data_IF_261699951332
#
_entry.id   IF_261699951332
#
_cell.length_a   1.000
_cell.length_b   1.000
_cell.length_c   1.000
_cell.angle_alpha   90.00
_cell.angle_beta   90.00
_cell.angle_gamma   90.00
#
_symmetry.space_group_name_H-M   'P 1'
#
loop_
_entity.id
_entity.type
_entity.pdbx_description
1 polymer ?
#
# COMPACT_ATOMS: atom_id res chain seq x y z
N UNK A 1 2.46 -18.34 6.87
CA UNK A 1 3.77 -17.39 6.77
C UNK A 1 4.27 -17.55 5.25
N UNK A 2 4.64 -16.11 4.49
CA UNK A 2 5.03 -15.84 3.28
C UNK A 2 6.17 -15.59 3.60
N UNK A 3 6.85 -15.74 2.09
CA UNK A 3 8.37 -15.53 2.00
C UNK A 3 8.94 -15.27 0.70
N UNK A 4 10.10 -14.16 0.50
CA UNK A 4 10.48 -13.10 -0.68
C UNK A 4 12.53 -14.25 -0.39
N UNK A 5 12.59 -15.16 -1.14
CA UNK A 5 14.24 -14.70 -1.71
C UNK A 5 14.56 -15.10 -3.04
N UNK A 6 15.52 -14.58 -3.25
CA UNK A 6 15.43 -14.05 -4.61
C UNK A 6 17.19 -15.77 -5.44
N UNK A 7 16.18 -15.73 -6.60
CA UNK A 7 16.81 -16.81 -7.50
C UNK A 7 18.11 -16.57 -7.65
N UNK A 8 19.25 -17.32 -7.45
CA UNK A 8 20.93 -16.46 -6.78
C UNK A 8 21.76 -17.80 -7.69
N UNK A 9 22.36 -17.21 -8.70
CA UNK A 9 23.47 -18.49 -8.96
C UNK A 9 24.12 -19.34 -7.86
N UNK A 10 24.42 -18.61 -6.81
CA UNK A 10 24.46 -20.17 -6.03
C UNK A 10 23.07 -19.96 -5.18
N UNK A 11 22.47 -20.91 -5.39
CA UNK A 11 20.79 -21.06 -4.63
C UNK A 11 20.89 -21.37 -3.41
N UNK A 12 19.81 -21.00 -2.47
CA UNK A 12 19.61 -21.08 -1.22
C UNK A 12 19.32 -23.10 -0.98
N UNK A 13 19.69 -23.75 -0.50
CA UNK A 13 19.44 -24.98 -0.10
C UNK A 13 17.85 -25.47 0.41
N UNK A 14 17.29 -24.97 0.72
CA UNK A 14 15.69 -24.44 0.85
C UNK A 14 14.78 -23.99 0.03
N UNK A 15 15.34 -23.28 -0.74
CA UNK A 15 14.72 -22.37 -2.26
C UNK A 15 15.52 -22.37 -2.90
N UNK A 16 15.81 -23.34 -3.82
CA UNK A 16 16.91 -23.66 -5.48
C UNK A 16 16.72 -22.65 -6.22
N UNK A 17 15.05 -22.46 -6.49
CA UNK A 17 14.54 -21.41 -7.40
C UNK A 17 14.36 -19.99 -6.96
N UNK A 18 14.26 -19.56 -5.32
CA UNK A 18 13.97 -18.64 -4.93
C UNK A 18 12.49 -19.04 -4.48
N UNK A 19 12.10 -18.03 -3.43
CA UNK A 19 10.70 -18.09 -3.18
C UNK A 19 10.16 -16.43 -3.20
N UNK A 20 8.74 -16.61 -3.41
CA UNK A 20 7.58 -15.74 -4.19
C UNK A 20 6.31 -15.70 -3.46
N UNK A 21 6.51 -16.49 -2.26
CA UNK A 21 5.05 -16.84 -1.87
C UNK A 21 4.27 -15.10 -1.59
N UNK A 22 4.98 -14.18 -0.80
CA UNK A 22 4.34 -12.84 -0.63
C UNK A 22 3.47 -12.69 -1.51
N UNK A 23 4.60 -12.25 -2.98
CA UNK A 23 4.21 -12.12 -4.17
C UNK A 23 2.66 -12.68 -5.17
N UNK A 24 3.04 -13.84 -4.80
CA UNK A 24 2.01 -14.78 -5.19
C UNK A 24 0.49 -14.72 -4.32
N UNK A 25 0.74 -14.52 -2.77
CA UNK A 25 -0.08 -14.58 -2.28
C UNK A 25 -0.88 -12.29 -2.40
N UNK A 26 0.06 -11.65 -2.57
CA UNK A 26 -0.93 -11.03 -2.77
C UNK A 26 -1.56 -10.63 -4.49
N UNK A 27 -0.89 -11.41 -5.06
CA UNK A 27 -1.27 -11.48 -6.95
C UNK A 27 -3.16 -12.67 -6.23
N UNK A 28 -2.95 -13.09 -5.36
CA UNK A 28 -4.21 -13.92 -5.44
C UNK A 28 -5.24 -13.01 -4.40
N UNK A 29 -5.12 -12.28 -3.27
CA UNK A 29 -6.04 -11.65 -2.95
C UNK A 29 -6.12 -10.43 -3.47
N UNK A 30 -5.65 -9.73 -3.95
CA UNK A 30 -6.05 -8.55 -5.16
C UNK A 30 -7.07 -9.15 -5.94
N UNK A 31 -6.89 -9.76 -6.97
CA UNK A 31 -7.36 -10.23 -7.71
C UNK A 31 -9.51 -11.02 -7.22
N UNK A 32 -9.14 -11.29 -5.53
CA UNK A 32 -10.30 -11.27 -4.85
C UNK A 32 -11.19 -10.24 -4.75
N UNK A 33 -10.24 -9.69 -4.40
CA UNK A 33 -10.79 -7.48 -3.46
C UNK A 33 -11.91 -7.15 -4.31
N UNK A 34 -13.07 -6.77 -3.16
CA UNK A 34 -14.51 -6.57 -4.00
C UNK A 34 -14.77 -4.90 -3.60
N UNK A 35 -14.55 -4.75 -2.30
CA UNK A 35 -14.73 -3.92 -1.62
C UNK A 35 -13.70 -2.54 -1.16
N UNK A 36 -12.48 -3.35 -0.45
CA UNK A 36 -11.73 -2.44 -0.11
C UNK A 36 -10.21 -3.24 -0.07
N UNK A 37 -9.23 -2.48 -0.38
CA UNK A 37 -7.88 -2.85 -0.19
C UNK A 37 -7.02 -1.46 0.64
N UNK A 38 -7.07 -1.68 1.64
CA UNK A 38 -6.36 -1.02 2.76
C UNK A 38 -5.20 -1.26 3.36
N UNK A 39 -3.73 -0.38 2.85
CA UNK A 39 -2.25 -0.52 3.06
C UNK A 39 -1.87 0.44 3.39
N UNK A 40 -0.79 0.16 4.29
CA UNK A 40 -0.17 0.85 5.33
C UNK A 40 1.50 0.84 4.86
N UNK A 41 2.19 1.32 3.99
CA UNK A 41 3.05 1.17 3.40
C UNK A 41 4.72 1.94 3.69
N UNK A 42 5.76 1.97 3.35
CA UNK A 42 6.90 2.77 3.60
C UNK A 42 7.00 3.00 2.20
N UNK A 43 6.63 3.00 1.11
CA UNK A 43 7.22 3.06 -0.32
C UNK A 43 6.23 3.20 -1.34
N UNK A 44 5.29 2.49 -1.79
CA UNK A 44 4.19 2.58 -2.80
C UNK A 44 5.01 3.09 -4.22
N UNK A 45 6.37 2.50 -4.56
CA UNK A 45 7.15 2.86 -5.67
C UNK A 45 7.08 1.64 -6.51
N UNK A 46 6.82 0.80 -6.78
CA UNK A 46 6.94 -0.37 -8.19
C UNK A 46 6.18 -0.12 -8.89
N UNK A 47 6.31 -0.19 -10.31
CA UNK A 47 5.36 -0.32 -11.35
C UNK A 47 4.58 -1.94 -11.52
N UNK A 48 5.47 -3.06 -10.97
CA UNK A 48 4.74 -4.58 -10.79
C UNK A 48 3.17 -4.08 -9.71
N UNK A 49 3.87 -3.38 -8.43
CA UNK A 49 2.66 -3.28 -7.50
C UNK A 49 1.28 -2.62 -7.91
N UNK A 50 1.81 -1.41 -8.68
CA UNK A 50 0.71 -0.21 -9.40
C UNK A 50 -0.27 -1.15 -10.19
N UNK A 51 0.60 -1.94 -11.29
CA UNK A 51 -0.12 -2.87 -12.62
C UNK A 51 -0.63 -4.01 -11.76
N UNK A 52 -0.55 -4.39 -10.37
CA UNK A 52 -1.17 -5.48 -9.58
C UNK A 52 -2.51 -4.90 -9.18
N UNK A 53 -2.37 -3.81 -8.15
CA UNK A 53 -3.61 -2.96 -7.90
C UNK A 53 -4.49 -2.48 -8.52
N UNK A 54 -3.75 -2.00 -9.80
CA UNK A 54 -4.24 -1.39 -10.91
C UNK A 54 -5.24 -2.10 -11.63
N UNK A 55 -5.28 -3.28 -11.64
CA UNK A 55 -5.49 -4.54 -12.45
C UNK A 55 -6.87 -4.91 -11.20
N UNK A 56 -6.48 -4.79 -10.06
CA UNK A 56 -8.02 -5.65 -9.14
C UNK A 56 -9.05 -3.65 -9.41
N UNK A 57 -8.46 -2.63 -9.28
CA UNK A 57 -9.36 -1.49 -9.51
C UNK A 57 -10.21 -1.40 -10.67
N UNK A 58 -9.62 -2.08 -11.75
CA UNK A 58 -10.29 -2.34 -13.18
C UNK A 58 -10.77 -3.22 -13.21
N UNK A 59 -10.68 -4.42 -12.54
CA UNK A 59 -11.83 -5.63 -12.35
C UNK A 59 -12.56 -5.59 -11.39
N UNK A 60 -12.92 -4.80 -10.35
CA UNK A 60 -14.23 -4.30 -9.50
C UNK A 60 -14.61 -3.32 -9.27
N UNK A 61 -15.46 -2.45 -10.32
CA UNK A 61 -16.00 -0.97 -10.17
C UNK A 61 -16.33 -0.59 -8.85
N UNK A 62 -16.68 -1.23 -7.70
CA UNK A 62 -16.95 -0.97 -6.38
C UNK A 62 -15.41 -0.53 -5.56
N UNK A 63 -15.00 -1.09 -5.77
CA UNK A 63 -13.05 -1.65 -4.98
C UNK A 63 -12.60 -0.16 -4.83
N UNK A 64 -12.24 0.02 -3.90
CA UNK A 64 -11.44 1.05 -3.31
C UNK A 64 -10.27 0.45 -2.36
N UNK A 65 -9.50 1.56 -2.72
CA UNK A 65 -8.13 1.69 -2.40
C UNK A 65 -7.57 2.52 -1.27
N UNK A 66 -6.44 2.31 0.00
CA UNK A 66 -6.19 3.23 0.50
C UNK A 66 -4.97 3.01 0.69
N UNK A 67 -3.92 3.87 0.53
CA UNK A 67 -2.67 3.53 0.94
C UNK A 67 -2.22 4.59 1.71
N UNK A 68 -1.49 4.32 2.80
CA UNK A 68 -0.67 5.57 3.96
C UNK A 68 0.52 5.06 3.97
N UNK A 69 1.38 6.23 3.51
CA UNK A 69 2.70 6.20 3.37
C UNK A 69 3.61 7.50 4.27
N UNK A 70 4.37 7.30 4.34
CA UNK A 70 5.20 8.53 4.96
C UNK A 70 5.56 9.92 3.68
N UNK A 71 5.18 10.86 4.58
CA UNK A 71 5.49 12.18 3.73
C UNK A 71 6.24 12.30 3.01
N UNK A 72 8.27 11.97 3.65
CA UNK A 72 9.31 11.83 2.98
C UNK A 72 9.59 10.34 2.85
N UNK A 73 10.14 9.73 2.15
CA UNK A 73 10.67 8.55 1.43
C UNK A 73 12.06 8.28 2.40
N UNK A 74 12.23 7.54 3.30
CA UNK A 74 13.54 7.28 4.21
C UNK A 74 14.49 7.37 2.70
N UNK A 75 15.85 7.30 3.52
CA UNK A 75 16.79 6.71 2.30
C UNK A 75 17.17 8.11 1.39
N UNK A 76 17.12 9.81 1.56
CA UNK A 76 16.96 10.62 0.94
C UNK A 76 18.89 11.00 0.40
N UNK A 77 19.78 10.18 0.29
CA UNK A 77 21.12 10.08 -0.66
C UNK A 77 20.77 10.80 -1.47
N UNK A 78 21.39 11.66 -1.81
CA UNK A 78 21.99 12.69 -3.32
C UNK A 78 21.47 11.75 -4.29
N UNK A 79 21.68 10.34 -4.76
CA UNK A 79 21.87 9.38 -5.60
C UNK A 79 20.40 8.63 -5.31
N UNK A 80 19.74 7.96 -4.42
CA UNK A 80 18.99 7.19 -4.44
C UNK A 80 17.27 7.88 -4.06
N UNK A 81 17.56 9.20 -3.45
CA UNK A 81 16.28 9.78 -3.68
C UNK A 81 15.40 10.13 -4.79
N UNK A 82 16.03 10.45 -5.68
CA UNK A 82 15.33 10.75 -6.82
C UNK A 82 15.01 9.73 -7.77
N UNK A 83 15.57 8.38 -7.92
CA UNK A 83 15.14 7.25 -8.73
C UNK A 83 13.79 6.79 -8.15
N UNK A 84 13.77 6.85 -6.43
CA UNK A 84 12.90 6.66 -5.60
C UNK A 84 11.14 7.22 -5.63
N UNK A 85 11.20 8.40 -5.77
CA UNK A 85 10.36 9.57 -5.71
C UNK A 85 9.91 9.36 -7.69
N UNK A 86 10.50 9.19 -8.64
CA UNK A 86 10.20 9.01 -10.13
C UNK A 86 9.16 7.61 -9.78
N UNK A 87 9.74 6.58 -8.89
CA UNK A 87 9.10 5.09 -9.14
C UNK A 87 7.55 5.46 -8.14
N UNK A 88 7.83 6.07 -7.46
CA UNK A 88 6.06 6.70 -6.28
C UNK A 88 5.57 7.62 -7.47
N UNK A 89 5.90 8.25 -8.03
CA UNK A 89 4.86 9.23 -8.59
C UNK A 89 4.49 8.38 -9.97
N UNK A 90 5.44 7.54 -10.57
CA UNK A 90 4.36 6.47 -11.90
C UNK A 90 3.35 5.94 -11.19
N UNK A 91 3.50 5.24 -9.71
CA UNK A 91 2.78 4.09 -9.46
C UNK A 91 1.50 4.87 -8.96
N UNK A 92 1.62 6.24 -8.33
CA UNK A 92 0.37 7.11 -7.85
C UNK A 92 -0.49 7.42 -9.30
N UNK A 93 0.51 8.22 -10.27
CA UNK A 93 -0.43 7.83 -11.36
C UNK A 93 -1.07 7.47 -11.87
N UNK A 94 -0.39 6.00 -11.96
CA UNK A 94 -1.57 5.37 -12.68
C UNK A 94 -2.18 4.75 -11.73
N UNK A 95 -2.15 4.32 -10.73
CA UNK A 95 -3.19 4.27 -9.53
C UNK A 95 -4.94 5.41 -10.02
N UNK A 96 -4.00 6.63 -9.78
CA UNK A 96 -5.20 7.34 -9.93
C UNK A 96 -5.82 8.00 -10.88
N UNK A 97 -5.37 7.40 -12.35
CA UNK A 97 -5.61 7.15 -13.38
C UNK A 97 -6.58 6.11 -13.84
N UNK A 98 -6.60 4.86 -12.70
CA UNK A 98 -7.21 3.54 -13.04
C UNK A 98 -8.27 3.70 -11.87
N UNK A 99 -8.25 4.08 -10.80
CA UNK A 99 -9.02 4.08 -9.76
C UNK A 99 -10.12 5.46 -9.55
N UNK A 100 -9.58 6.55 -10.14
CA UNK A 100 -10.05 7.61 -10.04
C UNK A 100 -10.65 8.52 -8.56
N UNK A 101 -11.89 8.64 -8.13
CA UNK A 101 -12.65 8.65 -7.12
C UNK A 101 -12.36 7.27 -5.63
N UNK A 102 -12.07 6.00 -6.28
CA UNK A 102 -11.84 4.94 -5.61
C UNK A 102 -10.52 4.64 -5.34
N UNK A 103 -9.59 5.58 -5.68
CA UNK A 103 -7.97 5.75 -4.64
C UNK A 103 -8.00 6.88 -3.96
N UNK A 104 -6.89 6.56 -3.17
CA UNK A 104 -6.94 7.88 -1.91
C UNK A 104 -5.62 7.66 -1.52
N UNK A 105 -4.94 8.52 -1.15
CA UNK A 105 -3.28 8.03 -0.88
C UNK A 105 -2.87 9.16 0.24
N UNK A 106 -2.53 8.70 1.24
CA UNK A 106 -2.11 9.62 2.64
C UNK A 106 -1.13 9.64 3.00
N UNK A 107 -0.37 10.52 3.37
CA UNK A 107 0.21 10.88 4.70
C UNK A 107 0.00 11.22 6.10
N UNK A 108 0.67 10.95 7.32
CA UNK A 108 0.08 11.56 8.57
C UNK A 108 0.87 12.93 8.80
N UNK A 109 0.42 13.44 9.68
CA UNK A 109 0.75 15.12 9.98
C UNK A 109 0.52 14.32 11.58
N UNK A 110 1.85 15.41 12.28
CA UNK A 110 1.80 15.22 13.63
C UNK A 110 2.41 16.65 13.87
N UNK A 111 2.15 16.81 15.38
CA UNK A 111 2.00 17.75 16.16
C UNK A 111 3.30 19.00 15.22
N UNK A 112 4.75 18.56 15.14
CA UNK A 112 5.88 19.17 15.00
C UNK A 112 6.50 18.51 13.18
N UNK A 113 6.68 17.25 13.47
CA UNK A 113 6.72 16.63 12.30
C UNK A 113 6.00 15.76 11.50
N UNK A 114 6.07 15.11 10.20
CA UNK A 114 5.38 14.30 9.79
C UNK A 114 5.71 12.95 10.47
N UNK A 115 4.59 11.79 10.73
CA UNK A 115 4.57 10.61 11.31
C UNK A 115 5.47 9.59 10.28
N UNK A 116 6.45 9.12 10.73
CA UNK A 116 7.09 8.32 9.32
C UNK A 116 6.27 7.06 9.56
N UNK A 117 5.32 6.34 8.45
CA UNK A 117 5.40 5.26 8.75
C UNK A 117 5.81 4.27 7.78
N UNK A 118 6.36 3.72 8.89
CA UNK A 118 6.95 2.04 8.47
C UNK A 118 6.55 0.83 8.35
N UNK A 119 4.87 1.30 8.78
CA UNK A 119 4.52 -0.09 8.38
C UNK A 119 4.46 -1.17 7.38
N UNK A 120 4.06 -2.44 7.16
CA UNK A 120 4.09 -3.59 6.44
C UNK A 120 2.75 -3.91 6.52
N UNK A 121 1.61 -3.56 6.04
CA UNK A 121 0.26 -4.04 6.52
C UNK A 121 -0.92 -3.47 5.17
N UNK A 122 -1.61 -5.00 4.86
CA UNK A 122 -2.71 -4.97 4.04
C UNK A 122 -3.52 -5.75 4.37
N UNK A 123 -4.68 -4.93 3.95
CA UNK A 123 -5.98 -5.55 5.21
C UNK A 123 -7.04 -5.67 3.59
N UNK A 124 -7.61 -6.72 3.55
CA UNK A 124 -8.87 -6.90 2.35
C UNK A 124 -10.30 -7.33 2.49
N UNK A 125 -11.11 -6.08 2.75
CA UNK A 125 -12.39 -6.37 2.29
C UNK A 125 -12.65 -7.16 3.78
N UNK A 126 -12.05 -6.79 4.86
CA UNK A 126 -11.81 -7.20 6.28
C UNK A 126 -11.89 -8.76 6.30
N UNK A 127 -11.44 -9.52 5.28
CA UNK A 127 -11.32 -10.82 5.46
C UNK A 127 -9.65 -11.48 5.65
N UNK A 128 -9.17 -10.85 4.93
CA UNK A 128 -7.78 -11.36 4.89
C UNK A 128 -6.69 -10.02 4.81
N UNK A 129 -5.85 -10.68 6.33
CA UNK A 129 -5.02 -9.35 5.91
C UNK A 129 -3.23 -9.70 6.19
N UNK A 130 -2.27 -9.44 5.97
CA UNK A 130 -0.71 -9.52 6.25
C UNK A 130 -0.50 -8.28 6.95
N UNK A 131 0.78 -8.89 8.24
CA UNK A 131 2.21 -8.48 8.40
C UNK A 131 2.87 -9.06 8.26
N UNK A 132 4.17 -7.78 7.58
CA UNK A 132 5.21 -8.25 7.34
C UNK A 132 6.58 -7.25 7.15
N UNK A 133 7.56 -7.64 6.80
CA UNK A 133 8.60 -6.60 6.56
C UNK A 133 9.03 -6.50 5.05
N UNK A 134 7.71 -7.13 3.84
CA UNK A 134 8.33 -6.67 2.88
C UNK A 134 7.20 -5.09 2.44
N UNK A 135 7.99 -4.25 1.54
CA UNK A 135 7.59 -3.23 1.07
C UNK A 135 6.59 -3.44 -0.41
N UNK A 136 5.77 -2.63 -0.43
CA UNK A 136 5.12 -2.08 -1.82
C UNK A 136 5.54 -2.25 -3.00
N UNK A 137 6.68 -2.88 -2.84
CA UNK A 137 7.99 -2.60 -4.04
C UNK A 137 8.30 -3.89 -4.99
N UNK A 138 8.55 -4.52 -5.76
CA UNK A 138 9.13 -5.62 -6.82
C UNK A 138 10.43 -6.23 -6.21
N UNK A 139 11.49 -5.50 -5.53
CA UNK A 139 12.53 -5.55 -4.80
C UNK A 139 11.75 -6.56 -3.84
N UNK A 140 10.91 -6.26 -2.93
CA UNK A 140 10.39 -6.89 -1.26
C UNK A 140 9.68 -8.12 -2.28
N UNK A 141 9.10 -8.47 -3.34
CA UNK A 141 8.22 -9.27 -3.93
C UNK A 141 9.29 -10.25 -4.19
N UNK A 142 10.62 -9.81 -4.70
CA UNK A 142 10.99 -10.72 -5.88
C UNK A 142 12.91 -10.59 -5.37
N UNK A 143 13.09 -10.13 -4.45
CA UNK A 143 14.55 -10.06 -4.62
C UNK A 143 15.14 -10.14 -3.25
N UNK A 144 14.91 -9.10 -2.22
CA UNK A 144 15.18 -9.26 -0.56
C UNK A 144 14.29 -10.28 -0.09
N UNK A 145 15.27 -10.40 0.78
CA UNK A 145 14.91 -11.85 1.89
C UNK A 145 13.67 -11.18 2.83
N UNK A 146 12.64 -11.11 2.65
CA UNK A 146 11.05 -10.58 3.59
C UNK A 146 10.55 -12.26 4.22
N UNK A 147 10.13 -11.43 5.04
CA UNK A 147 9.00 -12.61 5.84
C UNK A 147 7.79 -11.77 6.50
N UNK A 148 6.65 -12.91 5.75
CA UNK A 148 5.36 -11.63 6.12
C UNK A 148 4.63 -13.32 6.84
N UNK A 149 3.73 -12.94 7.68
CA UNK A 149 2.72 -13.43 7.75
C UNK A 149 1.38 -12.96 6.87
N UNK A 150 0.97 -14.31 6.23
CA UNK A 150 -1.18 -13.98 6.29
C UNK A 150 -1.99 -14.73 7.06
N UNK A 151 -3.08 -13.14 7.67
CA UNK A 151 -3.41 -14.12 8.66
C UNK A 151 -5.39 -14.06 8.08
N UNK A 152 -6.02 -15.45 8.23
CA UNK A 152 -7.33 -15.58 7.82
C UNK A 152 -7.76 -16.39 9.48
N UNK A 153 -8.45 -15.32 9.75
CA UNK A 153 -8.98 -15.42 11.16
C UNK A 153 -9.90 -16.16 11.50
N UNK A 154 -10.42 -17.55 12.08
CA UNK A 154 -11.97 -18.20 12.08
C UNK A 154 -12.76 -17.42 12.52
N UNK A 155 -13.10 -16.36 13.41
CA UNK A 155 -14.21 -15.88 13.84
C UNK A 155 -14.10 -14.95 12.86
N UNK A 156 -15.91 -15.02 13.04
CA UNK A 156 -16.50 -14.16 12.07
C UNK A 156 -16.65 -13.16 12.45
N UNK A 157 -16.86 -12.00 12.14
CA UNK A 157 -17.55 -10.67 12.80
C UNK A 157 -18.99 -10.19 11.96
N UNK A 158 -19.88 -10.36 12.98
CA UNK A 158 -20.95 -10.80 12.19
C UNK A 158 -21.93 -8.89 12.17
N UNK A 159 -21.21 -7.59 12.67
CA UNK A 159 -21.54 -6.38 12.39
C UNK A 159 -22.12 -5.93 11.20
N UNK A 160 -22.39 -5.11 10.94
CA UNK A 160 -23.02 -5.11 9.64
C UNK A 160 -21.68 -3.95 9.13
N UNK A 161 -21.31 -4.54 7.31
CA UNK A 161 -21.31 -5.37 6.03
C UNK A 161 -20.85 -6.41 7.05
N UNK A 162 -21.80 -7.65 7.27
CA UNK A 162 -21.03 -8.65 7.81
C UNK A 162 -20.16 -9.42 6.55
N UNK A 163 -20.53 -9.52 5.57
CA UNK A 163 -19.56 -9.75 3.88
C UNK A 163 -19.52 -8.80 3.61
N UNK A 164 -18.61 -7.78 3.58
CA UNK A 164 -18.23 -6.98 3.01
C UNK A 164 -17.63 -6.53 1.41
N UNK A 165 -16.94 -8.13 1.04
CA UNK A 165 -16.74 -8.66 -0.37
C UNK A 165 -17.96 -9.07 -0.83
N UNK A 166 -18.90 -9.78 -0.71
CA UNK A 166 -20.11 -10.27 -1.16
C UNK A 166 -20.14 -11.91 -1.72
N UNK A 167 -18.80 -12.00 -0.89
CA UNK A 167 -18.08 -13.14 -1.89
C UNK A 167 -18.77 -14.46 -1.22
N UNK A 168 -19.26 -14.06 0.18
CA UNK A 168 -19.39 -15.49 1.25
C UNK A 168 -18.40 -15.78 2.33
N UNK A 169 -17.38 -14.88 2.02
CA UNK A 169 -16.28 -15.44 2.94
C UNK A 169 -16.30 -14.65 4.71
N UNK A 170 -17.19 -13.80 4.83
CA UNK A 170 -17.85 -13.11 5.67
C UNK A 170 -16.62 -11.69 6.52
N UNK A 171 -16.82 -10.87 7.55
CA UNK A 171 -15.53 -10.72 7.65
C UNK A 171 -15.13 -11.06 8.89
N UNK A 172 -13.76 -11.11 9.57
CA UNK A 172 -13.22 -11.36 10.47
C UNK A 172 -12.49 -10.65 11.39
N UNK A 173 -12.48 -10.87 12.57
CA UNK A 173 -12.68 -9.88 13.34
C UNK A 173 -11.33 -9.17 13.71
N UNK A 174 -10.33 -10.11 13.41
CA UNK A 174 -8.81 -9.67 13.84
C UNK A 174 -8.66 -8.65 12.47
N UNK A 175 -8.74 -9.04 11.14
CA UNK A 175 -8.62 -8.36 10.26
C UNK A 175 -9.20 -6.47 10.73
N UNK A 176 -10.74 -6.78 10.69
CA UNK A 176 -11.65 -5.54 10.70
C UNK A 176 -11.17 -4.95 12.01
N UNK A 177 -10.69 -5.61 12.95
CA UNK A 177 -10.54 -4.78 14.61
C UNK A 177 -9.77 -4.09 13.83
N UNK A 178 -8.56 -4.91 13.40
CA UNK A 178 -7.16 -3.79 12.96
C UNK A 178 -7.43 -2.82 12.15
N UNK A 179 -8.17 -2.79 11.01
CA UNK A 179 -8.83 -1.23 10.27
C UNK A 179 -9.00 -0.73 10.86
N UNK A 180 -9.83 -0.87 11.91
CA UNK A 180 -11.10 -0.11 12.89
C UNK A 180 -10.04 0.67 13.66
N UNK A 181 -8.82 0.20 14.29
CA UNK A 181 -8.05 0.67 15.43
C UNK A 181 -7.30 2.06 14.54
N UNK A 182 -6.73 1.30 13.49
CA UNK A 182 -5.72 2.33 12.59
C UNK A 182 -6.77 3.46 12.25
N UNK A 183 -7.44 3.06 11.94
CA UNK A 183 -8.44 3.98 11.62
C UNK A 183 -8.67 5.00 12.43
N UNK A 184 -8.88 4.63 13.86
CA UNK A 184 -9.77 5.13 14.72
C UNK A 184 -7.77 6.15 15.39
N UNK A 185 -7.02 5.78 15.18
CA UNK A 185 -5.74 6.36 15.25
C UNK A 185 -5.47 7.91 14.10
N UNK A 186 -5.69 7.24 13.03
CA UNK A 186 -5.30 8.49 11.76
C UNK A 186 -6.25 9.52 11.87
N UNK A 187 -7.86 9.27 12.67
CA UNK A 187 -9.38 10.58 12.24
C UNK A 187 -9.07 10.68 13.82
N UNK A 188 -8.10 10.43 14.91
CA UNK A 188 -8.29 10.88 15.98
C UNK A 188 -9.67 11.12 17.12
N UNK A 189 -10.44 9.59 16.36
CA UNK A 189 -12.03 9.66 16.91
C UNK A 189 -12.03 7.98 17.46
N UNK A 190 -13.26 7.94 18.16
CA UNK A 190 -13.34 6.46 17.87
C UNK A 190 -14.80 5.85 17.55
N UNK A 191 -15.72 7.15 16.65
CA UNK A 191 -16.85 6.41 16.29
C UNK A 191 -16.54 6.43 14.61
N UNK A 192 -15.56 5.68 14.56
CA UNK A 192 -15.43 4.32 13.14
C UNK A 192 -16.65 4.08 12.49
N UNK A 193 -17.01 4.27 11.08
CA UNK A 193 -18.08 3.32 10.65
C UNK A 193 -17.77 1.95 10.00
N UNK A 194 -18.30 1.55 10.62
CA UNK A 194 -17.63 -0.40 10.34
C UNK A 194 -17.65 -0.59 8.68
N UNK A 195 -18.57 -0.43 7.77
CA UNK A 195 -18.97 -0.39 6.72
C UNK A 195 -17.57 0.86 5.81
N UNK A 196 -16.65 0.24 4.88
CA UNK A 196 -15.83 0.39 4.15
C UNK A 196 -16.00 1.55 3.88
N UNK A 197 -17.12 1.30 3.01
CA UNK A 197 -17.46 2.71 2.28
C UNK A 197 -17.61 4.17 2.99
N UNK A 198 -18.59 4.33 4.05
CA UNK A 198 -18.29 5.37 5.16
C UNK A 198 -17.33 5.50 5.29
N UNK A 199 -16.53 5.02 5.81
CA UNK A 199 -15.35 5.29 6.43
C UNK A 199 -14.25 6.01 5.53
N UNK A 200 -14.43 5.32 4.07
CA UNK A 200 -13.22 5.98 3.13
C UNK A 200 -13.89 7.20 2.53
N UNK A 201 -15.15 7.91 2.95
CA UNK A 201 -15.48 8.94 2.68
C UNK A 201 -15.11 10.01 3.70
N UNK A 202 -15.25 9.11 5.16
CA UNK A 202 -14.83 9.70 6.28
C UNK A 202 -13.48 10.46 6.18
N UNK A 203 -12.43 9.19 6.15
CA UNK A 203 -10.82 9.12 5.94
C UNK A 203 -10.86 10.80 4.62
N UNK A 204 -11.28 10.59 3.52
CA UNK A 204 -11.45 11.59 2.43
C UNK A 204 -11.70 13.18 3.39
N UNK A 205 -12.61 13.23 4.17
CA UNK A 205 -13.48 14.49 4.94
C UNK A 205 -12.42 15.35 5.41
N UNK A 206 -11.62 14.37 6.01
CA UNK A 206 -10.92 14.45 7.41
C UNK A 206 -9.88 15.43 6.83
N UNK A 207 -9.26 13.95 5.93
CA UNK A 207 -7.66 14.84 5.16
C UNK A 207 -7.89 16.03 4.17
N UNK A 208 -9.02 16.29 3.25
CA UNK A 208 -9.80 17.55 2.63
C UNK A 208 -9.66 18.83 3.59
N UNK A 209 -10.23 18.31 5.25
CA UNK A 209 -10.29 19.20 6.23
C UNK A 209 -9.08 19.44 7.16
N UNK A 210 -8.37 18.81 7.10
CA UNK A 210 -6.78 19.02 7.48
C UNK A 210 -5.63 19.98 6.88
N UNK A 211 -5.95 19.60 5.24
CA UNK A 211 -5.03 20.20 3.77
C UNK A 211 -5.73 21.94 3.77
N UNK A 212 -7.15 22.14 4.32
CA UNK A 212 -7.94 23.29 4.19
C UNK A 212 -7.32 23.99 5.55
N UNK A 213 -7.04 23.57 6.62
CA UNK A 213 -6.68 23.83 7.52
C UNK A 213 -5.04 24.89 7.48
N UNK A 214 -4.44 23.58 7.00
CA UNK A 214 -2.91 23.99 6.70
C UNK A 214 -2.66 24.98 5.30
N UNK A 215 -3.72 24.72 4.41
CA UNK A 215 -3.53 25.74 3.22
C UNK A 215 -4.20 27.60 3.28
N UNK A 216 -4.77 27.39 4.94
CA UNK A 216 -5.39 28.76 5.35
C UNK A 216 -4.04 29.25 6.14
N UNK A 217 -3.01 28.54 6.94
CA UNK A 217 -2.28 29.08 7.02
C UNK A 217 -1.98 28.81 8.83
N UNK A 218 -2.62 27.52 8.62
CA UNK A 218 -3.25 26.72 10.01
C UNK A 218 -3.84 28.15 11.14
N UNK A 219 -4.91 28.32 10.39
CA UNK A 219 -6.06 29.46 11.24
C UNK A 219 -7.43 29.21 12.37
N UNK A 220 -7.79 29.12 13.47
CA UNK A 220 -8.64 28.13 13.66
C UNK A 220 -8.52 27.31 14.20
N UNK A 221 -8.89 26.52 15.08
CA UNK A 221 -9.28 25.05 15.44
C UNK A 221 -8.78 24.22 14.45
N UNK A 222 -7.32 23.45 15.12
CA UNK A 222 -7.07 22.64 14.01
C UNK A 222 -8.20 21.42 13.95
N UNK A 223 -8.13 20.83 12.54
CA UNK A 223 -8.84 19.72 12.53
C UNK A 223 -8.47 18.43 13.34
N UNK A 224 -9.85 17.35 13.65
CA UNK A 224 -9.04 16.10 14.14
C UNK A 224 -8.31 15.02 13.48
N UNK A 225 -7.47 14.47 13.63
CA UNK A 225 -7.01 13.52 13.01
C UNK A 225 -5.56 13.77 12.36
N UNK A 226 -5.26 12.86 11.46
CA UNK A 226 -3.47 13.23 11.08
C UNK A 226 -3.70 13.12 9.62
N UNK A 227 -4.26 12.47 8.94
CA UNK A 227 -4.65 12.56 7.42
C UNK A 227 -4.35 13.47 6.57
N UNK A 228 -3.32 13.57 5.64
CA UNK A 228 -3.44 14.52 4.60
C UNK A 228 -3.48 14.17 3.21
N UNK A 229 -3.84 14.52 2.38
CA UNK A 229 -3.64 13.75 0.82
C UNK A 229 -2.03 13.76 0.60
N UNK A 230 -1.64 12.80 0.44
CA UNK A 230 -0.01 12.78 -0.12
C UNK A 230 -0.13 13.44 -1.47
N UNK A 231 0.78 14.24 -1.59
CA UNK A 231 1.66 14.83 -2.67
C UNK A 231 2.95 14.34 -3.12
N UNK A 232 3.14 13.78 -4.16
CA UNK A 232 4.51 13.07 -4.50
C UNK A 232 6.01 14.40 -4.99
N UNK A 233 6.73 13.51 -4.31
CA UNK A 233 7.38 14.89 -4.75
C UNK A 233 7.96 14.70 -6.36
N UNK A 234 7.65 16.07 -7.14
CA UNK A 234 7.69 16.14 -8.35
C UNK A 234 9.57 16.43 -8.46
N UNK A 235 10.21 15.33 -9.28
CA UNK A 235 11.73 15.52 -10.06
C UNK A 235 11.50 15.89 -11.40
N UNK A 236 12.59 17.56 -11.36
CA UNK A 236 13.11 18.09 -12.47
C UNK A 236 13.55 16.80 -14.12
N UNK A 237 12.73 17.54 -15.29
CA UNK A 237 12.63 17.00 -16.33
C UNK A 237 14.52 15.85 -16.41
N UNK A 238 15.48 17.02 -16.58
CA UNK A 238 16.86 16.45 -16.78
C UNK A 238 17.49 15.41 -15.61
N UNK A 239 16.89 14.90 -14.57
CA UNK A 239 17.13 13.86 -13.56
C UNK A 239 16.32 12.79 -14.05
N UNK A 240 15.17 12.27 -14.73
CA UNK A 240 14.26 12.07 -14.97
C UNK A 240 14.87 10.66 -16.06
N UNK A 241 15.45 11.06 -16.65
CA UNK A 241 16.67 9.87 -17.81
C UNK A 241 17.21 8.84 -16.98
N UNK A 242 18.42 9.67 -16.06
CA UNK A 242 19.27 9.04 -15.78
C UNK A 242 18.66 8.17 -14.48
N UNK A 243 17.53 9.11 -13.83
CA UNK A 243 17.28 8.05 -12.59
C UNK A 243 15.91 6.90 -12.95
N UNK A 244 16.27 7.24 -13.83
CA UNK A 244 15.12 5.95 -14.68
C UNK A 244 16.04 4.60 -14.49
N UNK A 245 16.75 4.72 -15.33
CA UNK A 245 17.58 3.42 -15.10
C UNK A 245 18.37 2.87 -13.96
N UNK A 246 18.93 3.92 -13.23
CA UNK A 246 18.99 3.04 -11.63
C UNK A 246 18.14 2.87 -10.70
N UNK A 247 16.99 3.63 -11.11
CA UNK A 247 15.85 3.03 -10.77
C UNK A 247 15.28 1.20 -10.40
N UNK A 248 15.68 1.06 -11.71
CA UNK A 248 15.78 -0.63 -11.93
C UNK A 248 16.58 -1.27 -11.59
N UNK A 249 17.37 -0.95 -11.61
CA UNK A 249 18.95 -1.91 -11.45
C UNK A 249 19.11 -2.01 -10.08
N UNK A 250 18.90 -0.08 -9.10
CA UNK A 250 19.34 -0.50 -7.94
C UNK A 250 18.44 -0.56 -6.86
N UNK A 251 16.98 0.20 -7.08
CA UNK A 251 16.12 0.84 -6.01
C UNK A 251 15.34 -0.45 -6.29
N UNK A 252 14.65 -1.01 -7.12
CA UNK A 252 13.61 -2.07 -7.62
C UNK A 252 14.18 -2.87 -8.35
N UNK A 253 14.87 -3.93 -7.93
CA UNK A 253 15.64 -5.15 -8.48
C UNK A 253 14.41 -5.63 -8.83
N UNK A 254 14.88 -6.82 -10.17
CA UNK A 254 14.33 -8.23 -9.92
C UNK A 254 14.71 -9.32 -9.67
N UNK A 255 14.57 -10.06 -8.85
CA UNK A 255 15.08 -11.28 -8.52
C UNK A 255 14.35 -12.35 -8.98
N UNK A 256 13.36 -12.58 -10.12
CA UNK A 256 13.00 -13.57 -11.20
C UNK A 256 13.88 -14.00 -11.79
N UNK A 257 14.10 -15.17 -12.00
CA UNK A 257 14.64 -16.07 -12.92
C UNK A 257 13.82 -15.71 -14.16
N UNK A 258 14.44 -15.51 -15.36
CA UNK A 258 13.93 -15.03 -17.27
C UNK A 258 12.78 -15.24 -17.02
N UNK A 259 12.61 -16.24 -17.08
CA UNK A 259 11.23 -16.96 -17.99
C UNK A 259 10.19 -16.56 -16.81
N UNK A 260 9.97 -16.11 -15.58
CA UNK A 260 8.96 -15.89 -14.79
C UNK A 260 9.12 -14.16 -15.10
N UNK A 261 10.41 -13.21 -15.34
CA UNK A 261 10.24 -11.77 -15.79
C UNK A 261 9.83 -12.02 -16.80
N UNK A 262 10.02 -12.60 -18.32
CA UNK A 262 9.04 -12.64 -19.60
C UNK A 262 7.49 -13.15 -19.46
N UNK A 263 7.02 -13.88 -18.45
CA UNK A 263 5.09 -13.94 -18.49
C UNK A 263 4.74 -12.99 -17.44
N UNK A 264 6.05 -12.35 -16.87
CA UNK A 264 5.42 -11.19 -16.01
C UNK A 264 4.48 -12.03 -14.84
N UNK A 265 5.19 -13.35 -14.25
CA UNK A 265 4.45 -13.81 -13.65
C UNK A 265 5.19 -13.67 -11.77
N UNK A 266 4.87 -14.91 -10.93
CA UNK A 266 5.58 -14.74 -9.68
C UNK A 266 5.85 -16.13 -9.24
#
# INVERSE_FOLDING_TARGET
>A
VLRTYPAKRVPYGFAPHGERSIARAYAKAFRRARRLIYVEDQYLWSSDVADALGAALTNCRELRLIVVVPKYPDSDGVITGPPNRIGQERAIKTLARLGGSRFSIYNLDGDSWPIYVHAKICIIDDVWMTVGSDNFNRRSWTHDSELACAILDDTLDHRAPSDPGGLGDGARVLARSTRLRLWEEHLGRADIPVDPDEGYAMMRDAADALDSWHASGRLGVRPAGRLRNHQPATVRRGTRVLAGLFYRLVNDPDGRPLALRKSRSY
#
